data_IF_227646772615
#
_entry.id   IF_227646772615
#
_cell.length_a   1.000
_cell.length_b   1.000
_cell.length_c   1.000
_cell.angle_alpha   90.00
_cell.angle_beta   90.00
_cell.angle_gamma   90.00
#
_symmetry.space_group_name_H-M   'P 1'
#
loop_
_entity.id
_entity.type
_entity.pdbx_description
1 polymer ?
#
# COMPACT_ATOMS: atom_id res chain seq x y z
N UNK A 1 34.00 26.97 -27.90
CA UNK A 1 34.09 27.76 -26.42
C UNK A 1 32.49 28.18 -26.22
N UNK A 2 31.77 27.72 -27.30
CA UNK A 2 30.52 28.38 -27.05
C UNK A 2 28.98 27.18 -27.15
N UNK A 3 29.61 26.11 -26.90
CA UNK A 3 28.80 24.68 -26.54
C UNK A 3 28.87 24.16 -25.17
N UNK A 4 30.23 24.78 -24.34
CA UNK A 4 29.97 24.45 -23.07
C UNK A 4 29.02 25.28 -21.63
N UNK A 5 28.98 26.29 -22.58
CA UNK A 5 27.75 27.13 -21.52
C UNK A 5 26.24 26.90 -21.26
N UNK A 6 25.56 26.14 -23.16
CA UNK A 6 24.61 25.66 -23.16
C UNK A 6 24.35 24.66 -22.35
N UNK A 7 25.62 23.41 -22.55
CA UNK A 7 25.11 22.18 -21.51
C UNK A 7 25.18 23.12 -19.80
N UNK A 8 25.98 23.99 -19.46
CA UNK A 8 26.14 24.35 -18.22
C UNK A 8 24.58 25.00 -17.34
N UNK A 9 23.74 25.45 -18.33
CA UNK A 9 22.25 25.62 -18.22
C UNK A 9 21.48 25.11 -17.88
N UNK A 10 21.73 23.72 -19.38
CA UNK A 10 20.53 22.62 -19.04
C UNK A 10 20.88 21.60 -17.85
N UNK A 11 22.28 21.80 -17.56
CA UNK A 11 22.45 20.88 -16.42
C UNK A 11 21.39 21.38 -14.89
N UNK A 12 21.77 22.72 -15.05
CA UNK A 12 21.50 23.31 -13.44
C UNK A 12 19.86 22.97 -13.57
N UNK A 13 19.19 23.50 -14.49
CA UNK A 13 17.80 22.90 -14.17
C UNK A 13 17.31 21.71 -13.94
N UNK A 14 18.05 20.40 -14.81
CA UNK A 14 17.97 18.72 -14.73
C UNK A 14 18.49 18.69 -12.90
N UNK A 15 19.56 19.27 -12.46
CA UNK A 15 20.35 19.13 -11.51
C UNK A 15 19.19 19.66 -9.80
N UNK A 16 18.17 20.37 -9.91
CA UNK A 16 17.44 21.31 -9.57
C UNK A 16 16.41 20.29 -9.17
N UNK A 17 16.00 19.62 -10.53
CA UNK A 17 14.51 18.88 -10.98
C UNK A 17 14.62 17.57 -9.88
N UNK A 18 16.51 17.15 -10.59
CA UNK A 18 16.98 15.53 -10.15
C UNK A 18 17.09 15.55 -8.21
N UNK A 19 17.16 16.45 -7.76
CA UNK A 19 17.79 17.00 -6.47
C UNK A 19 15.88 17.28 -5.82
N UNK A 20 15.03 17.38 -6.35
CA UNK A 20 13.74 17.79 -5.63
C UNK A 20 13.35 16.17 -5.33
N UNK A 21 12.78 15.65 -6.93
CA UNK A 21 13.05 14.36 -7.00
C UNK A 21 13.83 12.82 -5.47
N UNK A 22 15.10 13.40 -5.68
CA UNK A 22 16.06 12.56 -5.02
C UNK A 22 15.32 12.66 -3.06
N UNK A 23 14.73 13.97 -2.81
CA UNK A 23 14.29 14.76 -1.71
C UNK A 23 12.88 14.07 -1.73
N UNK A 24 12.17 14.04 -2.20
CA UNK A 24 10.48 13.41 -2.26
C UNK A 24 10.68 12.02 -1.80
N UNK A 25 11.92 11.16 -2.48
CA UNK A 25 11.86 10.27 -2.85
C UNK A 25 12.43 9.19 -1.01
N UNK A 26 13.61 10.13 -0.41
CA UNK A 26 14.18 9.96 0.58
C UNK A 26 12.90 9.94 1.47
N UNK A 27 11.74 11.52 1.81
CA UNK A 27 10.77 11.49 2.30
C UNK A 27 9.88 10.38 2.53
N UNK A 28 9.62 9.82 1.25
CA UNK A 28 8.73 8.83 1.11
C UNK A 28 9.15 7.63 1.56
N UNK A 29 10.38 7.21 1.58
CA UNK A 29 10.85 6.41 2.20
C UNK A 29 11.49 5.84 3.46
N UNK A 30 11.58 7.18 3.87
CA UNK A 30 11.33 7.91 5.54
C UNK A 30 9.93 7.09 6.17
N UNK A 31 9.12 7.66 5.56
CA UNK A 31 7.51 7.40 6.06
C UNK A 31 7.09 6.08 6.17
N UNK A 32 7.24 5.23 4.87
CA UNK A 32 7.28 3.99 4.67
C UNK A 32 8.45 2.82 5.56
N UNK A 33 9.37 3.86 5.85
CA UNK A 33 9.85 3.12 6.86
C UNK A 33 9.43 2.80 8.41
N UNK A 34 9.15 3.45 8.95
CA UNK A 34 8.53 4.21 9.89
C UNK A 34 6.95 3.74 10.07
N UNK A 35 6.41 3.53 9.44
CA UNK A 35 4.85 3.46 9.33
C UNK A 35 4.43 3.30 7.77
N UNK A 36 4.85 1.88 7.36
CA UNK A 36 4.22 1.83 6.01
C UNK A 36 3.28 1.90 5.51
N UNK A 37 1.97 1.19 6.47
CA UNK A 37 0.54 0.38 6.62
C UNK A 37 0.24 1.06 7.96
N UNK A 38 -1.15 1.00 8.13
CA UNK A 38 -1.86 1.03 9.48
C UNK A 38 -3.02 0.48 9.20
N UNK A 39 -3.51 -0.55 8.42
CA UNK A 39 -4.77 -1.45 8.13
C UNK A 39 -4.50 -2.40 6.95
N UNK A 40 -4.80 -3.76 7.42
CA UNK A 40 -4.77 -4.40 6.62
C UNK A 40 -6.39 -5.23 5.63
N UNK A 41 -6.33 -5.50 4.43
CA UNK A 41 -7.68 -5.81 4.21
C UNK A 41 -7.75 -6.97 3.09
N UNK A 42 -8.86 -7.80 3.32
CA UNK A 42 -9.09 -8.52 2.51
C UNK A 42 -9.86 -8.39 1.49
N UNK A 43 -10.18 -8.50 0.09
CA UNK A 43 -11.23 -8.54 -0.87
C UNK A 43 -11.24 -9.39 -1.53
N UNK A 44 -13.11 -9.69 -2.29
CA UNK A 44 -12.66 -10.53 -3.21
C UNK A 44 -13.78 -10.07 -4.31
N UNK A 45 -13.20 -9.64 -5.18
CA UNK A 45 -14.14 -9.05 -6.28
C UNK A 45 -15.31 -10.19 -6.92
N UNK A 46 -16.61 -9.76 -7.13
CA UNK A 46 -17.34 -11.11 -6.94
C UNK A 46 -16.86 -12.02 -8.72
N UNK A 47 -16.98 -11.23 -9.19
CA UNK A 47 -16.23 -12.48 -10.63
C UNK A 47 -15.21 -13.40 -10.60
N UNK A 48 -14.33 -12.66 -9.52
CA UNK A 48 -12.72 -13.30 -9.05
C UNK A 48 -13.19 -14.48 -8.31
N UNK A 49 -12.26 -15.65 -8.28
CA UNK A 49 -11.87 -16.87 -7.49
C UNK A 49 -11.43 -16.65 -6.13
N UNK A 50 -10.33 -15.99 -6.46
CA UNK A 50 -9.28 -15.40 -5.47
C UNK A 50 -9.32 -14.28 -4.78
N UNK A 51 -9.44 -14.00 -3.74
CA UNK A 51 -9.27 -12.96 -2.62
C UNK A 51 -7.96 -12.45 -3.02
N UNK A 52 -7.85 -10.61 -3.17
CA UNK A 52 -6.75 -10.36 -2.87
C UNK A 52 -6.53 -8.95 -1.58
N UNK A 53 -5.20 -9.38 -1.31
CA UNK A 53 -4.71 -8.41 0.00
C UNK A 53 -4.23 -7.73 -0.16
N UNK A 54 -4.97 -6.27 0.51
CA UNK A 54 -4.49 -4.96 0.51
C UNK A 54 -4.24 -4.24 1.82
N UNK A 55 -2.97 -3.73 1.98
CA UNK A 55 -2.20 -2.99 2.77
C UNK A 55 -2.49 -1.29 2.67
N UNK A 56 -2.81 -0.56 3.67
CA UNK A 56 -3.88 0.76 3.83
C UNK A 56 -2.14 1.45 4.08
N UNK A 57 -1.65 2.81 3.27
CA UNK A 57 -0.48 3.34 3.66
C UNK A 57 -1.40 4.60 3.98
N UNK A 58 -0.60 5.03 5.26
CA UNK A 58 -1.24 6.32 5.69
C UNK A 58 -0.18 7.60 5.20
N UNK A 59 0.62 7.16 4.33
CA UNK A 59 1.73 8.06 4.15
C UNK A 59 0.91 8.87 2.85
N UNK A 60 1.00 10.47 3.04
CA UNK A 60 -0.20 11.24 1.73
C UNK A 60 0.74 11.30 0.56
N UNK A 61 2.08 10.79 0.57
CA UNK A 61 3.41 10.97 -0.46
C UNK A 61 2.97 9.69 -1.71
N UNK A 62 2.72 8.43 -0.90
CA UNK A 62 1.97 7.74 -1.44
C UNK A 62 0.96 7.47 -2.12
N UNK A 63 0.97 7.78 -3.64
CA UNK A 63 -0.19 8.39 -4.86
C UNK A 63 -0.60 6.97 -5.88
N UNK A 64 0.27 5.91 -5.75
CA UNK A 64 0.26 4.59 -6.59
C UNK A 64 0.16 3.24 -5.53
N UNK A 65 0.08 2.64 -6.36
CA UNK A 65 -0.34 1.49 -5.68
C UNK A 65 1.06 0.63 -5.69
N UNK A 66 2.11 -0.27 -4.65
CA UNK A 66 3.31 -0.73 -4.81
C UNK A 66 2.82 -2.07 -4.52
N UNK A 67 3.66 -2.83 -5.41
CA UNK A 67 3.21 -4.25 -5.24
C UNK A 67 4.08 -4.78 -4.59
N UNK A 68 4.29 -5.61 -3.07
CA UNK A 68 4.81 -6.23 -2.40
C UNK A 68 5.38 -7.63 -2.34
N UNK A 69 5.97 -8.48 -2.77
CA UNK A 69 5.90 -10.04 -3.08
C UNK A 69 5.55 -11.00 -1.91
N UNK A 70 4.85 -11.45 -1.41
CA UNK A 70 4.83 -12.23 -0.42
C UNK A 70 4.83 -14.46 -0.75
N UNK A 71 4.11 -14.93 -0.19
CA UNK A 71 4.65 -16.36 -0.10
C UNK A 71 4.06 -16.62 -1.90
N UNK A 72 5.15 -18.03 -2.16
CA UNK A 72 4.38 -18.04 -3.50
C UNK A 72 3.86 -17.07 -4.22
N UNK A 73 2.91 -17.70 -4.57
CA UNK A 73 2.38 -16.75 -5.82
C UNK A 73 1.36 -15.76 -5.35
N UNK A 74 1.48 -15.35 -3.74
CA UNK A 74 0.82 -14.24 -3.37
C UNK A 74 1.36 -13.07 -3.71
N UNK A 75 0.72 -12.03 -3.83
CA UNK A 75 1.50 -10.54 -3.87
C UNK A 75 0.40 -9.87 -2.74
N UNK A 76 1.26 -9.14 -1.95
CA UNK A 76 0.52 -7.70 -1.52
C UNK A 76 0.59 -6.90 -2.12
N UNK A 77 -0.62 -5.71 -2.00
CA UNK A 77 -0.40 -4.73 -2.59
C UNK A 77 0.16 -3.37 -1.29
N UNK A 78 0.26 -2.46 -1.64
CA UNK A 78 0.40 -1.73 -0.87
C UNK A 78 -0.10 -0.21 -1.55
N UNK A 79 -1.54 0.50 -0.96
CA UNK A 79 -2.38 1.58 -1.63
C UNK A 79 -2.52 2.50 -0.89
N UNK A 80 -2.67 3.72 -1.46
CA UNK A 80 -2.93 5.00 -0.68
C UNK A 80 -4.30 5.00 -0.12
N UNK A 81 -4.44 5.25 0.85
CA UNK A 81 -5.86 5.90 1.86
C UNK A 81 -6.62 6.52 1.22
N UNK A 82 -7.19 6.46 -0.18
CA UNK A 82 -8.18 7.44 -0.86
C UNK A 82 -9.51 6.64 -1.24
N UNK A 83 -10.30 7.87 -1.36
CA UNK A 83 -11.58 7.16 -2.24
C UNK A 83 -11.49 8.06 -3.36
N UNK A 84 -10.84 7.40 -4.49
CA UNK A 84 -10.96 7.56 -5.80
C UNK A 84 -11.85 6.88 -6.39
N UNK A 85 -12.48 7.57 -7.26
CA UNK A 85 -13.70 7.41 -8.28
C UNK A 85 -12.60 6.57 -9.82
N UNK A 86 -11.74 7.31 -10.36
CA UNK A 86 -11.13 6.66 -10.91
C UNK A 86 -10.42 5.34 -10.99
N UNK A 87 -10.31 5.18 -9.85
CA UNK A 87 -9.74 3.93 -9.18
C UNK A 87 -10.48 2.94 -8.31
N UNK A 88 -11.46 2.26 -8.90
CA UNK A 88 -12.44 1.32 -8.11
C UNK A 88 -11.94 0.81 -7.15
N UNK A 89 -11.02 -0.27 -7.03
CA UNK A 89 -10.35 -1.20 -5.74
C UNK A 89 -10.10 0.40 -5.14
N UNK A 90 -9.06 1.27 -5.55
CA UNK A 90 -8.77 1.89 -3.97
C UNK A 90 -10.29 2.36 -3.26
N UNK A 91 -11.23 3.09 -3.91
CA UNK A 91 -12.81 2.99 -3.26
C UNK A 91 -13.06 2.20 -2.44
N UNK A 92 -12.89 0.69 -3.29
CA UNK A 92 -13.26 -0.43 -2.76
C UNK A 92 -12.93 -0.61 -1.28
N UNK A 93 -11.82 -0.63 -1.16
CA UNK A 93 -10.56 -1.08 -0.24
C UNK A 93 -11.02 0.11 1.05
N UNK A 94 -10.85 1.63 0.50
CA UNK A 94 -11.37 2.50 1.50
C UNK A 94 -12.60 2.15 2.26
N UNK A 95 -14.01 2.35 1.56
CA UNK A 95 -14.91 1.94 2.09
C UNK A 95 -15.25 0.47 2.82
N UNK A 96 -14.60 -0.80 2.39
CA UNK A 96 -14.49 -1.73 3.51
C UNK A 96 -13.90 -1.29 4.69
N UNK A 97 -12.76 -0.71 4.40
CA UNK A 97 -11.72 -0.25 6.02
C UNK A 97 -13.02 0.67 6.86
N UNK A 98 -13.31 1.79 5.89
CA UNK A 98 -14.39 2.47 6.79
C UNK A 98 -15.70 1.47 7.39
N UNK A 99 -16.17 0.61 6.92
CA UNK A 99 -17.50 0.53 7.02
C UNK A 99 -17.06 -0.97 8.26
N UNK A 100 -16.36 -1.74 8.25
CA UNK A 100 -15.80 -2.99 8.71
C UNK A 100 -17.26 -4.14 9.06
N UNK A 101 -18.15 -3.92 8.07
CA UNK A 101 -19.79 -4.70 8.38
C UNK A 101 -19.60 -5.86 7.58
N UNK A 102 -18.85 -6.00 6.78
CA UNK A 102 -18.51 -7.11 5.82
C UNK A 102 -19.62 -7.12 4.79
N UNK A 103 -20.61 -6.20 4.70
CA UNK A 103 -21.69 -6.09 3.52
C UNK A 103 -20.81 -5.73 2.59
N UNK A 104 -21.49 -6.27 1.95
CA UNK A 104 -21.11 -6.01 -0.22
C UNK A 104 -20.76 -5.06 -0.43
N UNK A 105 -19.69 -4.28 -1.47
CA UNK A 105 -19.52 -2.83 -1.53
C UNK A 105 -20.19 -3.12 -3.07
N UNK A 106 -20.99 -2.10 -3.44
CA UNK A 106 -21.48 -2.36 -4.74
C UNK A 106 -21.47 -0.95 -5.28
N UNK A 107 -20.79 -0.71 -6.42
CA UNK A 107 -20.81 0.66 -6.96
C UNK A 107 -20.84 1.16 -8.80
N UNK A 108 -21.12 1.85 -8.98
CA UNK A 108 -21.30 2.24 -10.49
C UNK A 108 -19.91 2.91 -11.04
N UNK A 109 -18.94 3.34 -12.24
CA UNK A 109 -18.26 3.86 -12.04
C UNK A 109 -18.49 3.98 -13.82
N UNK A 110 -18.96 5.71 -14.06
CA UNK A 110 -19.07 6.01 -15.94
C UNK A 110 -17.88 6.22 -16.45
N UNK A 111 -17.01 5.82 -17.66
CA UNK A 111 -16.47 5.91 -18.41
C UNK A 111 -16.58 6.27 -19.48
N UNK A 112 -16.26 7.12 -20.58
CA UNK A 112 -16.22 7.28 -22.03
C UNK A 112 -17.59 7.03 -22.03
N UNK A 113 -18.94 7.38 -21.31
CA UNK A 113 -19.91 7.42 -21.37
C UNK A 113 -21.21 6.25 -20.82
N UNK A 114 -20.17 4.68 -20.46
CA UNK A 114 -20.86 3.89 -20.37
C UNK A 114 -20.16 3.47 -18.73
N UNK A 115 -21.47 2.93 -18.37
CA UNK A 115 -21.68 2.80 -16.31
C UNK A 115 -20.86 1.05 -16.45
N UNK A 116 -19.71 1.25 -15.93
CA UNK A 116 -18.91 -0.06 -15.31
C UNK A 116 -20.02 -0.45 -13.90
N UNK A 117 -20.16 -1.65 -13.42
CA UNK A 117 -20.26 -2.21 -11.64
C UNK A 117 -19.28 -2.52 -11.56
N UNK A 118 -18.99 -2.30 -10.01
CA UNK A 118 -17.61 -2.98 -9.38
C UNK A 118 -18.58 -3.87 -8.07
N UNK A 119 -18.38 -4.93 -8.23
CA UNK A 119 -18.70 -5.33 -6.82
C UNK A 119 -17.78 -6.24 -5.68
N UNK A 120 -17.42 -6.17 -4.32
CA UNK A 120 -16.58 -6.72 -3.67
C UNK A 120 -17.27 -7.33 -2.81
N UNK A 121 -16.77 -8.61 -2.43
CA UNK A 121 -17.07 -9.30 -0.61
C UNK A 121 -15.94 -8.57 -0.01
N UNK A 122 -16.06 -8.01 1.51
CA UNK A 122 -15.04 -8.32 2.15
C UNK A 122 -14.95 -9.24 2.73
N UNK A 123 -14.39 -9.31 3.49
CA UNK A 123 -13.36 -10.72 4.17
C UNK A 123 -12.55 -10.53 5.31
N UNK A 124 -11.69 -9.60 5.40
CA UNK A 124 -10.87 -9.05 6.17
C UNK A 124 -10.38 -7.90 6.20
N UNK A 125 -10.95 -7.40 7.64
CA UNK A 125 -10.48 -6.04 8.21
C UNK A 125 -9.87 -5.91 9.20
N UNK A 126 -8.49 -5.33 9.12
CA UNK A 126 -7.16 -5.83 10.51
C UNK A 126 -6.92 -3.72 10.58
N UNK A 127 -7.06 -3.60 11.70
CA UNK A 127 -5.72 -2.53 12.08
C UNK A 127 -4.50 -2.74 12.55
N UNK A 128 -3.47 -2.26 11.84
CA UNK A 128 -2.05 -2.88 11.79
C UNK A 128 -0.93 -1.38 12.53
N UNK A 129 -0.93 -1.71 13.62
CA UNK A 129 0.04 -0.76 14.59
C UNK A 129 1.55 -1.29 14.16
N UNK A 130 2.27 -0.03 13.42
CA UNK A 130 4.07 -0.19 13.18
C UNK A 130 4.33 0.97 13.71
N UNK A 131 4.99 0.55 14.72
CA UNK A 131 5.85 2.16 15.14
C UNK A 131 7.29 2.12 14.88
N UNK A 132 8.02 2.60 14.38
CA UNK A 132 9.77 2.99 13.92
C UNK A 132 10.43 1.50 13.11
N UNK A 133 9.06 1.35 12.12
CA UNK A 133 9.50 -0.06 11.22
C UNK A 133 9.54 -1.32 11.65
N UNK A 134 8.91 -1.14 13.14
CA UNK A 134 8.34 -2.30 14.03
C UNK A 134 7.19 -3.00 13.96
N UNK A 135 6.87 -4.43 13.61
CA UNK A 135 5.27 -4.64 14.08
C UNK A 135 4.91 -4.45 15.74
N UNK A 136 3.84 -3.91 16.23
CA UNK A 136 3.78 -3.63 17.42
C UNK A 136 2.14 -4.42 17.73
N UNK A 137 1.25 -4.40 16.95
CA UNK A 137 -0.18 -5.25 17.13
C UNK A 137 -0.86 -4.86 15.74
N UNK A 138 -1.68 -6.41 15.58
CA UNK A 138 -2.61 -6.10 14.84
C UNK A 138 -3.95 -6.97 15.27
N UNK A 139 -5.20 -5.93 15.00
CA UNK A 139 -6.22 -6.04 15.97
C UNK A 139 -7.44 -6.24 14.58
N UNK A 140 -7.91 -7.29 14.70
CA UNK A 140 -9.15 -8.03 13.59
C UNK A 140 -10.53 -6.58 13.71
N UNK A 141 -10.87 -5.99 12.98
CA UNK A 141 -11.94 -5.32 13.15
C UNK A 141 -12.98 -6.06 12.55
N UNK A 142 -13.06 -7.01 11.48
CA UNK A 142 -13.86 -7.74 11.22
C UNK A 142 -13.38 -8.67 10.49
N UNK A 143 -14.05 -10.23 10.26
CA UNK A 143 -13.36 -11.16 9.52
C UNK A 143 -14.79 -11.90 9.23
N UNK A 144 -14.80 -12.68 8.17
CA UNK A 144 -15.78 -13.46 7.41
C UNK A 144 -16.00 -14.97 8.24
N UNK A 145 -15.08 -15.35 8.75
CA UNK A 145 -14.85 -16.28 9.60
C UNK A 145 -15.14 -16.44 11.29
N UNK A 146 -15.93 -17.02 11.42
CA UNK A 146 -16.71 -16.58 13.02
C UNK A 146 -16.29 -17.21 13.75
N UNK A 147 -14.69 -17.75 13.83
CA UNK A 147 -14.03 -18.66 14.55
C UNK A 147 -12.93 -17.92 15.48
N UNK A 148 -13.12 -17.76 16.85
CA UNK A 148 -11.87 -16.96 17.43
C UNK A 148 -10.55 -17.43 17.36
N UNK A 149 -10.13 -18.60 17.56
CA UNK A 149 -9.25 -19.61 17.48
C UNK A 149 -8.79 -19.34 15.90
N UNK A 150 -9.69 -19.18 14.86
CA UNK A 150 -8.92 -18.70 13.64
C UNK A 150 -8.58 -17.51 13.42
N UNK A 151 -9.04 -16.75 14.23
CA UNK A 151 -8.82 -15.65 14.32
C UNK A 151 -7.42 -15.12 14.70
N UNK A 152 -7.43 -15.78 15.94
CA UNK A 152 -6.00 -15.79 16.77
C UNK A 152 -4.86 -16.34 15.93
N UNK A 153 -5.37 -17.63 15.26
CA UNK A 153 -3.99 -17.88 14.32
C UNK A 153 -3.87 -16.94 13.27
N UNK A 154 -4.87 -16.91 12.44
CA UNK A 154 -4.48 -15.83 11.45
C UNK A 154 -3.43 -14.64 11.68
N UNK A 155 -4.57 -13.94 12.37
CA UNK A 155 -3.06 -12.96 13.52
C UNK A 155 -1.74 -12.87 13.81
N UNK A 156 -1.70 -14.34 14.04
CA UNK A 156 0.04 -15.21 14.49
C UNK A 156 0.29 -14.95 13.32
N UNK A 157 -0.42 -15.87 12.10
CA UNK A 157 0.77 -15.80 10.61
C UNK A 157 0.77 -14.51 10.09
N UNK A 158 0.40 -13.90 10.23
CA UNK A 158 0.01 -12.48 9.54
C UNK A 158 1.59 -11.72 10.33
N UNK A 159 1.30 -11.83 11.72
CA UNK A 159 2.36 -11.09 12.57
C UNK A 159 3.51 -11.69 11.86
N UNK A 160 3.97 -12.98 11.66
CA UNK A 160 5.02 -13.82 10.88
C UNK A 160 5.40 -13.55 9.50
N UNK A 161 4.38 -13.46 8.66
CA UNK A 161 4.91 -12.93 7.11
C UNK A 161 5.07 -11.63 7.14
N UNK A 162 4.43 -10.32 7.90
CA UNK A 162 4.25 -8.90 8.11
C UNK A 162 6.28 -9.04 8.43
N UNK A 163 6.54 -9.79 9.21
CA UNK A 163 8.06 -9.47 9.69
C UNK A 163 8.88 -10.51 8.40
N UNK A 164 8.63 -10.97 7.96
CA UNK A 164 9.45 -11.78 6.85
C UNK A 164 9.37 -10.95 5.62
N UNK A 165 8.25 -10.14 5.38
CA UNK A 165 8.13 -9.88 3.99
C UNK A 165 9.16 -8.03 4.17
N UNK A 166 9.37 -7.84 5.52
CA UNK A 166 10.30 -6.82 5.63
C UNK A 166 11.54 -6.66 5.69
N UNK A 167 12.31 -7.94 5.52
CA UNK A 167 12.87 -8.65 5.40
C UNK A 167 13.22 -8.91 3.68
N UNK A 168 12.15 -8.89 2.65
CA UNK A 168 11.86 -8.97 1.47
C UNK A 168 12.19 -8.18 0.52
N UNK A 169 13.23 -8.14 -0.79
CA UNK A 169 13.25 -7.50 -1.74
C UNK A 169 13.08 -5.65 -1.83
N UNK A 170 11.51 -5.97 -2.05
CA UNK A 170 10.82 -5.10 -2.83
C UNK A 170 10.91 -3.61 -1.82
N UNK A 171 10.01 -3.96 -0.70
CA UNK A 171 9.84 -2.74 0.55
C UNK A 171 11.35 -2.62 0.77
N UNK A 172 12.29 -3.63 0.86
CA UNK A 172 13.31 -3.23 1.75
C UNK A 172 14.29 -2.64 0.97
N UNK A 173 14.43 -2.84 -0.58
CA UNK A 173 15.28 -2.46 -1.45
C UNK A 173 15.15 -0.92 -1.46
N UNK A 174 13.72 -0.20 -1.82
CA UNK A 174 13.48 0.84 -1.73
C UNK A 174 14.23 1.52 -0.17
N UNK A 175 13.35 1.29 0.98
CA UNK A 175 14.52 1.55 2.31
C UNK A 175 15.60 1.65 2.28
N UNK A 176 16.61 0.29 1.66
CA UNK A 176 18.56 0.27 1.88
C UNK A 176 18.80 0.88 1.10
N UNK A 177 18.25 1.32 -0.31
CA UNK A 177 19.00 1.96 -1.80
C UNK A 177 18.58 3.60 -0.84
N UNK A 178 18.23 4.02 0.25
CA UNK A 178 17.87 5.53 0.68
C UNK A 178 18.27 5.69 1.75
N UNK A 179 18.04 4.78 2.86
CA UNK A 179 18.98 4.49 3.90
C UNK A 179 19.76 5.35 4.08
N UNK A 180 21.10 4.43 3.62
CA UNK A 180 22.80 4.73 3.97
C UNK A 180 22.96 6.81 3.27
N UNK A 181 22.10 7.31 2.21
CA UNK A 181 22.13 8.70 2.42
C UNK A 181 21.65 9.63 3.10
N UNK A 182 20.76 9.07 4.29
CA UNK A 182 20.27 10.01 5.23
C UNK A 182 20.66 9.84 6.53
N UNK A 183 22.10 8.46 6.71
CA UNK A 183 22.65 8.45 8.09
C UNK A 183 24.09 8.88 7.63
N UNK A 184 24.35 9.60 6.40
CA UNK A 184 25.37 10.37 6.35
C UNK A 184 25.67 11.88 6.09
#
# INVERSE_FOLDING_TARGET
GRYEDQDSFISHGERSKAQKELSEAQALASALWRNPYFAHVRLREEDEAQPEEYFLSSSATLDRMEEIPGDGQNVYRLIPFVRDEERPFFRAVADCYQRRDGKKISFHVTRNGQKEQYAYQPLLVRNVTVQDGKLQQVHTLYSSQANEDVQAQSEELLLQRLEENRATPGLHNIIDTLQPKQLA
#
